data_IF_761149144632
#
_entry.id   IF_761149144632
#
_cell.length_a   1.000
_cell.length_b   1.000
_cell.length_c   1.000
_cell.angle_alpha   90.00
_cell.angle_beta   90.00
_cell.angle_gamma   90.00
#
_symmetry.space_group_name_H-M   'P 1'
#
loop_
_entity.id
_entity.type
_entity.pdbx_description
1 polymer ?
#
# COMPACT_ATOMS: atom_id res chain seq x y z
N UNK A 1 -22.43 -26.04 -42.80
CA UNK A 1 -21.26 -25.31 -42.91
C UNK A 1 -21.82 -24.76 -41.43
N UNK A 2 -21.25 -23.97 -41.13
CA UNK A 2 -21.16 -23.52 -39.51
C UNK A 2 -21.76 -24.18 -38.16
N UNK A 3 -20.51 -24.96 -37.20
CA UNK A 3 -20.97 -25.46 -35.68
C UNK A 3 -20.49 -24.33 -34.80
N UNK A 4 -21.62 -23.00 -34.55
CA UNK A 4 -21.18 -22.16 -33.55
C UNK A 4 -20.93 -22.55 -32.35
N UNK A 5 -19.72 -23.31 -32.30
CA UNK A 5 -19.78 -23.16 -30.49
C UNK A 5 -18.82 -22.03 -30.13
N UNK A 6 -19.51 -21.78 -29.15
CA UNK A 6 -18.94 -20.54 -27.91
C UNK A 6 -17.92 -20.54 -27.20
N UNK A 7 -16.80 -19.84 -28.39
CA UNK A 7 -15.42 -20.02 -27.15
C UNK A 7 -15.01 -20.40 -26.12
N UNK A 8 -14.81 -21.49 -25.96
CA UNK A 8 -14.25 -22.21 -24.92
C UNK A 8 -13.86 -21.20 -23.51
N UNK A 9 -14.17 -20.33 -22.54
CA UNK A 9 -13.38 -19.71 -21.41
C UNK A 9 -12.02 -20.80 -21.13
N UNK A 10 -10.98 -20.71 -21.41
CA UNK A 10 -9.85 -21.18 -21.29
C UNK A 10 -9.77 -21.18 -19.75
N UNK A 11 -9.58 -21.87 -19.52
CA UNK A 11 -9.36 -22.19 -17.88
C UNK A 11 -7.84 -21.65 -17.78
N UNK A 12 -7.87 -20.91 -16.92
CA UNK A 12 -6.45 -20.69 -16.59
C UNK A 12 -5.49 -21.91 -15.73
N UNK A 13 -4.40 -21.92 -16.37
CA UNK A 13 -3.22 -23.03 -15.89
C UNK A 13 -3.22 -23.34 -14.32
N UNK A 14 -2.76 -24.03 -13.51
CA UNK A 14 -2.49 -24.44 -12.24
C UNK A 14 -1.27 -23.28 -12.19
N UNK A 15 -0.88 -23.24 -12.76
CA UNK A 15 0.97 -22.81 -12.96
C UNK A 15 0.68 -20.87 -13.00
N UNK A 16 -0.26 -20.60 -13.59
CA UNK A 16 -0.92 -19.02 -14.08
C UNK A 16 -1.44 -18.63 -12.70
N UNK A 17 -1.97 -19.68 -12.09
CA UNK A 17 -2.38 -19.32 -10.78
C UNK A 17 -1.86 -19.47 -9.32
N UNK A 18 -0.82 -20.51 -9.45
CA UNK A 18 0.16 -19.67 -8.78
C UNK A 18 1.30 -18.75 -9.05
N UNK A 19 1.24 -18.54 -10.14
CA UNK A 19 2.25 -16.99 -10.39
C UNK A 19 1.31 -16.10 -9.92
N UNK A 20 0.06 -15.84 -9.92
CA UNK A 20 -0.85 -15.01 -9.87
C UNK A 20 -0.86 -14.83 -8.37
N UNK A 21 -1.11 -15.98 -7.30
CA UNK A 21 -0.70 -16.21 -5.65
C UNK A 21 1.28 -15.29 -5.58
N UNK A 22 1.69 -15.45 -6.08
CA UNK A 22 3.10 -15.47 -5.90
C UNK A 22 3.51 -13.85 -5.89
N UNK A 23 2.60 -13.49 -6.93
CA UNK A 23 2.27 -11.79 -7.25
C UNK A 23 1.91 -10.82 -6.06
N UNK A 24 0.56 -11.56 -5.96
CA UNK A 24 0.07 -10.88 -5.13
C UNK A 24 0.29 -10.83 -3.82
N UNK A 25 0.99 -11.80 -3.27
CA UNK A 25 1.82 -12.01 -1.97
C UNK A 25 2.92 -10.73 -2.06
N UNK A 26 3.69 -10.45 -3.44
CA UNK A 26 4.96 -10.38 -3.30
C UNK A 26 4.67 -8.44 -3.24
N UNK A 27 3.10 -8.29 -4.11
CA UNK A 27 2.79 -6.96 -3.83
C UNK A 27 2.49 -6.47 -2.73
N UNK A 28 1.92 -7.39 -2.11
CA UNK A 28 1.60 -7.23 -0.31
C UNK A 28 2.82 -6.78 0.42
N UNK A 29 3.84 -7.11 0.85
CA UNK A 29 5.57 -7.57 1.26
C UNK A 29 5.81 -6.31 0.89
N UNK A 30 5.80 -6.01 -0.54
CA UNK A 30 6.68 -4.59 -0.70
C UNK A 30 5.74 -3.47 -0.28
N UNK A 31 4.12 -3.72 -0.24
CA UNK A 31 3.34 -2.17 -0.14
C UNK A 31 3.85 -2.51 1.89
N UNK A 32 4.36 -3.15 2.88
CA UNK A 32 4.56 -3.38 3.84
C UNK A 32 5.96 -2.67 4.16
N UNK A 33 7.23 -2.25 3.58
CA UNK A 33 8.40 -2.13 3.42
C UNK A 33 8.20 -0.88 3.72
N UNK A 34 7.92 0.44 3.53
CA UNK A 34 8.19 1.53 3.67
C UNK A 34 7.56 2.00 4.52
N UNK A 35 6.23 1.44 5.20
CA UNK A 35 5.41 1.82 6.46
C UNK A 35 6.33 1.09 7.71
N UNK A 36 7.26 0.12 7.42
CA UNK A 36 7.46 -0.59 8.26
C UNK A 36 9.34 0.34 8.84
N UNK A 37 9.75 0.63 7.49
CA UNK A 37 10.96 1.28 7.18
C UNK A 37 10.91 2.68 8.16
N UNK A 38 10.11 3.27 7.23
CA UNK A 38 9.90 5.00 7.27
C UNK A 38 9.02 5.38 8.57
N UNK A 39 7.88 3.87 9.13
CA UNK A 39 7.74 4.22 10.48
C UNK A 39 8.37 3.62 11.24
N UNK A 40 9.39 3.21 11.47
CA UNK A 40 10.26 2.75 12.58
C UNK A 40 11.16 3.86 12.66
N UNK A 41 11.64 4.52 11.23
CA UNK A 41 12.19 6.04 11.24
C UNK A 41 11.95 6.99 12.10
N UNK A 42 10.81 7.12 11.76
CA UNK A 42 9.96 8.50 12.24
C UNK A 42 9.51 8.08 13.93
N UNK A 43 9.28 6.30 14.70
CA UNK A 43 8.83 6.15 15.47
C UNK A 43 10.38 6.04 16.66
N UNK A 44 11.48 5.79 15.83
CA UNK A 44 12.38 5.16 16.91
C UNK A 44 13.43 6.96 17.18
N UNK A 45 13.33 7.82 16.07
CA UNK A 45 14.24 8.51 15.76
C UNK A 45 13.05 10.37 15.22
N UNK A 46 12.06 10.62 16.14
CA UNK A 46 11.64 11.12 15.34
C UNK A 46 12.10 12.65 15.41
N UNK A 47 13.05 13.51 16.25
CA UNK A 47 13.85 14.22 16.12
C UNK A 47 15.14 14.50 14.75
N UNK A 48 15.11 13.32 14.57
CA UNK A 48 16.16 13.22 13.38
C UNK A 48 15.20 13.51 11.91
N UNK A 49 13.82 12.50 12.26
CA UNK A 49 12.96 13.14 10.80
C UNK A 49 12.50 14.79 10.73
N UNK A 50 12.24 15.18 11.87
CA UNK A 50 11.65 16.50 12.20
C UNK A 50 12.83 17.20 11.04
N UNK A 51 14.22 16.97 11.76
CA UNK A 51 15.59 18.18 11.13
C UNK A 51 15.58 17.76 9.72
N UNK A 52 15.51 16.45 8.83
CA UNK A 52 15.62 16.39 7.62
C UNK A 52 14.57 16.70 6.52
N UNK A 53 13.51 16.67 7.49
CA UNK A 53 12.46 16.27 6.64
C UNK A 53 11.94 17.87 6.45
N UNK A 54 11.70 18.61 7.06
CA UNK A 54 10.85 20.08 7.78
C UNK A 54 11.88 21.15 7.36
N UNK A 55 11.26 22.19 6.66
CA UNK A 55 11.89 23.07 6.23
C UNK A 55 12.11 24.08 7.35
N UNK A 56 13.85 25.28 7.56
CA UNK A 56 13.73 25.82 8.52
C UNK A 56 12.61 26.66 9.03
N UNK A 57 11.86 27.09 7.88
CA UNK A 57 10.65 28.03 8.18
C UNK A 57 9.83 27.34 9.28
N UNK A 58 9.17 26.49 9.14
CA UNK A 58 8.86 25.48 9.83
C UNK A 58 9.01 24.58 10.95
N UNK A 59 10.31 24.55 11.24
CA UNK A 59 11.08 23.77 12.30
C UNK A 59 10.54 23.90 13.77
N UNK A 60 9.87 23.45 14.48
CA UNK A 60 10.01 23.09 15.69
C UNK A 60 11.40 22.80 16.96
N UNK A 61 11.24 21.90 16.65
CA UNK A 61 12.21 20.54 17.52
C UNK A 61 12.31 20.72 19.14
N UNK A 62 11.03 20.38 19.06
CA UNK A 62 10.27 20.50 20.65
C UNK A 62 9.63 19.19 21.28
N UNK A 63 9.16 18.79 21.97
CA UNK A 63 8.46 17.27 22.77
C UNK A 63 7.39 17.61 21.85
N UNK A 64 6.64 18.32 21.53
CA UNK A 64 5.38 18.24 20.75
C UNK A 64 5.56 17.40 19.51
N UNK A 65 6.40 18.44 18.84
CA UNK A 65 6.27 17.48 17.39
C UNK A 65 7.26 16.32 17.18
N UNK A 66 8.37 16.09 18.64
CA UNK A 66 8.33 14.62 18.54
C UNK A 66 7.59 13.94 18.79
N UNK A 67 6.43 14.13 19.67
CA UNK A 67 4.91 12.90 20.04
C UNK A 67 4.57 12.87 18.94
N UNK A 68 4.50 13.94 18.18
CA UNK A 68 3.32 13.79 16.66
C UNK A 68 3.97 13.05 16.00
N UNK A 69 5.48 13.14 15.51
CA UNK A 69 6.31 12.21 14.02
C UNK A 69 6.02 10.88 15.24
N UNK A 70 6.26 11.11 16.37
CA UNK A 70 6.39 9.51 16.80
C UNK A 70 5.19 8.89 16.85
N UNK A 71 3.64 9.38 16.78
CA UNK A 71 2.28 8.75 16.65
C UNK A 71 2.54 8.54 15.22
N UNK A 72 2.70 9.27 14.61
CA UNK A 72 2.73 9.16 12.90
C UNK A 72 3.58 7.60 12.95
N UNK A 73 4.55 7.37 13.32
CA UNK A 73 5.80 6.25 13.10
C UNK A 73 4.72 5.05 14.01
N UNK A 74 4.27 5.17 14.41
CA UNK A 74 3.15 4.44 15.15
C UNK A 74 2.66 3.65 14.38
N UNK A 75 1.64 4.59 13.85
CA UNK A 75 0.45 4.27 13.40
C UNK A 75 1.10 3.87 11.94
N UNK A 76 2.09 3.97 11.56
CA UNK A 76 2.64 3.49 9.84
C UNK A 76 3.38 2.04 10.38
N UNK A 77 3.77 2.11 11.09
CA UNK A 77 4.08 0.38 11.53
C UNK A 77 3.34 -0.61 11.90
N UNK A 78 1.97 -0.04 12.79
CA UNK A 78 0.96 -0.72 12.58
C UNK A 78 0.10 -1.23 11.39
N UNK A 79 0.43 -0.02 10.69
CA UNK A 79 -0.35 -0.38 9.36
C UNK A 79 1.07 -1.34 8.47
N UNK A 80 1.98 -1.02 8.32
CA UNK A 80 3.11 -2.25 8.18
C UNK A 80 2.62 -3.82 8.55
N UNK A 81 2.70 -3.78 9.70
CA UNK A 81 2.34 -5.05 10.56
C UNK A 81 0.72 -5.42 9.93
N UNK A 82 0.35 -4.88 9.85
CA UNK A 82 -1.30 -5.66 8.82
C UNK A 82 -0.37 -5.89 7.39
N UNK A 83 -0.07 -5.25 6.96
CA UNK A 83 0.07 -5.57 5.34
C UNK A 83 1.09 -6.83 5.35
N UNK A 84 2.13 -6.81 6.36
CA UNK A 84 2.76 -7.82 6.33
C UNK A 84 2.26 -9.26 6.69
N UNK A 85 1.60 -9.30 7.82
CA UNK A 85 0.71 -10.82 8.30
C UNK A 85 -0.25 -11.07 8.20
N UNK A 86 -0.80 -10.00 7.85
CA UNK A 86 -2.68 -10.27 7.25
C UNK A 86 -2.74 -11.02 6.17
N UNK A 87 -3.71 -11.76 5.65
CA UNK A 87 -4.55 -12.40 4.09
C UNK A 87 -4.85 -10.98 3.01
N UNK A 88 -4.11 -10.39 2.46
CA UNK A 88 -4.85 -9.61 1.47
C UNK A 88 -5.91 -10.61 0.56
N UNK A 89 -7.19 -9.76 -0.09
CA UNK A 89 -8.11 -10.51 -0.61
C UNK A 89 -8.05 -9.50 -1.97
N UNK A 90 -8.63 -9.18 -2.62
CA UNK A 90 -8.74 -8.78 -3.83
C UNK A 90 -9.66 -7.04 -3.26
N UNK A 91 -10.46 -7.42 -2.54
CA UNK A 91 -11.35 -6.42 -1.78
C UNK A 91 -10.33 -5.79 -0.89
N UNK A 92 -9.39 -6.71 -0.33
CA UNK A 92 -7.99 -5.87 0.95
C UNK A 92 -7.50 -5.20 -0.22
N UNK A 93 -7.12 -5.49 -1.43
CA UNK A 93 -5.99 -4.59 -1.68
C UNK A 93 -7.09 -3.18 -2.43
N UNK A 94 -8.09 -3.56 -3.08
CA UNK A 94 -9.00 -2.61 -3.44
C UNK A 94 -9.17 -1.41 -2.39
N UNK A 95 -9.55 -1.90 -1.04
CA UNK A 95 -10.06 -0.76 0.52
C UNK A 95 -8.56 0.07 0.79
N UNK A 96 -7.47 -1.26 0.62
CA UNK A 96 -6.33 -0.53 1.43
C UNK A 96 -6.05 0.14 0.06
N UNK A 97 -5.80 0.52 -1.26
CA UNK A 97 -5.61 1.86 -2.31
C UNK A 97 -5.92 2.78 -2.07
N UNK A 98 -8.10 2.50 -1.50
CA UNK A 98 -8.79 3.71 -1.21
C UNK A 98 -8.39 4.46 0.20
N UNK A 99 -7.56 3.85 1.02
CA UNK A 99 -7.54 3.95 2.23
C UNK A 99 -6.13 4.67 2.62
N UNK A 100 -4.66 4.68 1.42
CA UNK A 100 -3.98 5.33 1.32
C UNK A 100 -3.96 6.78 0.76
N UNK A 101 -5.39 6.95 -0.44
CA UNK A 101 -5.34 8.09 -1.02
C UNK A 101 -5.08 9.36 -0.50
N UNK A 102 -5.71 9.66 0.75
CA UNK A 102 -5.56 10.76 1.75
C UNK A 102 -4.43 10.53 2.47
N UNK A 103 -3.47 9.91 2.00
CA UNK A 103 -2.20 10.32 2.70
C UNK A 103 -1.39 10.24 2.17
N UNK A 104 -1.56 9.71 0.50
CA UNK A 104 -1.14 10.25 -0.86
C UNK A 104 -0.99 12.14 -1.01
N UNK A 105 -2.34 12.24 -0.80
CA UNK A 105 -3.04 13.28 -0.86
C UNK A 105 -2.09 14.64 0.13
N UNK A 106 -1.98 14.41 1.28
CA UNK A 106 -1.47 14.83 2.47
C UNK A 106 0.15 14.93 2.24
N UNK A 107 0.78 13.96 1.94
CA UNK A 107 2.09 14.56 1.64
C UNK A 107 2.51 14.74 0.42
N UNK A 108 1.66 14.84 -0.83
CA UNK A 108 1.37 15.89 -1.92
C UNK A 108 1.50 17.31 -1.47
N UNK A 109 0.33 17.61 -0.93
CA UNK A 109 0.28 18.92 -0.38
C UNK A 109 1.21 19.33 0.79
N UNK A 110 1.87 18.82 1.34
CA UNK A 110 2.70 19.16 2.44
C UNK A 110 4.65 19.10 2.06
N UNK A 111 4.51 18.57 0.85
CA UNK A 111 5.47 18.58 -0.13
C UNK A 111 5.91 19.93 -1.65
N UNK A 112 4.51 19.65 -2.10
CA UNK A 112 4.45 20.44 -3.61
C UNK A 112 3.53 21.71 -3.33
N UNK A 113 2.54 21.67 -2.39
CA UNK A 113 1.82 22.89 -2.32
C UNK A 113 2.34 23.89 -1.54
N UNK A 114 1.95 23.30 0.15
CA UNK A 114 2.42 24.42 0.79
C UNK A 114 3.99 23.62 1.51
N UNK A 115 4.89 23.62 1.08
CA UNK A 115 6.17 22.82 0.87
C UNK A 115 6.41 23.10 2.64
N UNK A 116 6.11 22.64 3.40
CA UNK A 116 6.25 22.59 4.97
C UNK A 116 7.70 21.12 4.92
N UNK A 117 7.14 20.38 4.32
CA UNK A 117 8.67 19.67 3.83
C UNK A 117 9.40 20.11 2.36
N UNK A 118 10.86 19.52 2.95
CA UNK A 118 11.79 19.31 1.88
C UNK A 118 11.76 18.45 1.32
N UNK A 119 12.77 18.54 0.23
CA UNK A 119 12.87 17.43 -1.08
C UNK A 119 12.86 16.07 -0.32
N UNK A 120 13.43 15.68 1.00
CA UNK A 120 13.78 14.45 1.66
C UNK A 120 12.51 13.89 1.82
N UNK A 121 11.40 14.49 1.85
CA UNK A 121 9.74 13.85 2.09
C UNK A 121 9.55 13.30 0.40
N UNK A 122 10.24 13.80 -0.42
CA UNK A 122 9.65 13.04 -1.62
C UNK A 122 10.09 11.44 -1.58
N UNK A 123 10.92 11.31 -0.69
CA UNK A 123 11.14 9.27 -0.34
C UNK A 123 10.08 9.22 -0.36
N UNK A 124 8.56 9.76 1.00
CA UNK A 124 7.58 9.53 1.54
C UNK A 124 6.69 9.14 0.44
N UNK A 125 6.61 10.59 -0.57
CA UNK A 125 5.82 10.45 -1.61
C UNK A 125 6.08 9.34 -2.34
N UNK A 126 7.05 9.00 -3.14
CA UNK A 126 7.46 8.17 -3.88
C UNK A 126 6.90 6.85 -3.36
N UNK A 127 7.12 6.17 -2.01
CA UNK A 127 6.72 5.19 -1.68
C UNK A 127 5.63 5.29 -1.69
N UNK A 128 4.62 6.24 -1.07
CA UNK A 128 3.29 6.15 -1.40
C UNK A 128 2.50 5.55 -2.84
N UNK A 129 3.10 6.49 -3.74
CA UNK A 129 2.68 6.42 -5.49
C UNK A 129 2.79 4.56 -5.39
N UNK A 130 3.96 4.21 -5.06
CA UNK A 130 4.63 2.67 -5.58
C UNK A 130 3.62 1.65 -4.60
N UNK A 131 3.38 2.26 -2.97
CA UNK A 131 2.29 1.32 -2.68
C UNK A 131 0.62 1.63 -3.68
N UNK A 132 0.10 2.81 -3.96
CA UNK A 132 -0.63 2.11 -4.75
C UNK A 132 -0.80 2.01 -6.02
N UNK A 133 0.44 1.60 -6.32
CA UNK A 133 0.56 0.64 -7.91
C UNK A 133 0.98 -0.91 -7.24
N UNK A 134 1.01 -0.95 -6.58
CA UNK A 134 1.41 -2.37 -6.08
C UNK A 134 -0.36 -2.54 -5.36
N UNK A 135 -1.06 -1.81 -5.11
CA UNK A 135 -2.62 -2.27 -4.77
C UNK A 135 -3.37 -2.62 -6.18
N UNK A 136 -2.95 -1.69 -7.52
CA UNK A 136 -3.07 -2.13 -8.49
C UNK A 136 -3.21 -3.36 -9.00
N UNK A 137 -1.84 -3.71 -8.33
CA UNK A 137 -1.05 -5.09 -9.35
C UNK A 137 -2.01 -6.10 -8.50
N UNK A 138 -1.85 -6.04 -7.14
CA UNK A 138 -2.58 -7.11 -5.89
C UNK A 138 -3.93 -7.61 -6.28
N UNK A 139 -4.33 -6.20 -6.74
CA UNK A 139 -6.07 -6.11 -7.02
C UNK A 139 -5.95 -7.30 -8.22
N UNK A 140 -5.30 -6.99 -9.52
CA UNK A 140 -5.51 -7.31 -10.66
C UNK A 140 -4.99 -9.14 -10.58
N UNK A 141 -3.77 -9.25 -9.50
CA UNK A 141 -3.32 -10.42 -9.91
C UNK A 141 -4.39 -11.26 -8.97
N UNK A 142 -5.10 -10.91 -8.25
CA UNK A 142 -6.00 -11.64 -7.13
C UNK A 142 -7.62 -11.37 -8.07
N UNK A 143 -7.88 -11.57 -9.23
CA UNK A 143 -8.87 -11.29 -9.57
C UNK A 143 -9.15 -12.86 -10.23
N UNK A 144 -8.17 -13.22 -10.63
CA UNK A 144 -8.23 -14.76 -11.12
C UNK A 144 -8.89 -15.78 -10.33
N UNK A 145 -9.14 -15.55 -9.13
CA UNK A 145 -9.35 -16.23 -7.71
C UNK A 145 -10.81 -16.26 -8.20
N UNK A 146 -11.57 -15.34 -8.33
CA UNK A 146 -13.00 -15.65 -7.80
C UNK A 146 -13.85 -16.14 -8.89
N UNK A 147 -14.21 -17.36 -9.08
CA UNK A 147 -15.12 -18.53 -9.08
C UNK A 147 -16.00 -19.22 -7.76
N UNK A 148 -17.05 -18.43 -7.94
CA UNK A 148 -17.39 -18.54 -6.75
C UNK A 148 -18.44 -20.14 -6.99
N UNK A 149 -17.83 -21.26 -5.91
CA UNK A 149 -18.49 -22.10 -5.72
C UNK A 149 -19.96 -21.86 -5.92
N UNK A 150 -20.83 -21.71 -6.91
CA UNK A 150 -22.38 -21.97 -6.48
C UNK A 150 -22.77 -23.51 -5.32
N UNK A 151 -23.20 -22.85 -4.07
CA UNK A 151 -23.10 -24.10 -3.25
C UNK A 151 -24.90 -24.68 -3.61
N UNK A 152 -25.62 -24.36 -4.41
CA UNK A 152 -26.87 -24.55 -5.13
C UNK A 152 -26.99 -25.04 -6.42
N UNK A 153 -26.34 -26.66 -6.65
CA UNK A 153 -27.00 -26.97 -8.07
C UNK A 153 -27.18 -28.31 -7.29
N UNK A 154 -28.38 -28.89 -8.06
CA UNK A 154 -28.64 -30.11 -7.92
C UNK A 154 -29.64 -30.65 -6.30
N UNK A 155 -31.17 -30.35 -6.34
CA UNK A 155 -31.64 -31.68 -6.22
C UNK A 155 -32.82 -31.92 -7.08
#
# INVERSE_FOLDING_TARGET
MNDGRPGRAQRSSPDDAKEALVTALLAQRLIAVPFLVLGAWCLLFPGMVERLGVRPEFYHGDTTTALLIGCFGAQAVLSGLFAAFSRFTRTTFLVYGIALLPFFWFNYWFVFVVPVFNQWMALDFVSNAAMLALCVVGYRASSGGFRAVDPLGDH
#
